data_IF_733186612056
#
_entry.id   IF_733186612056
#
_cell.length_a   1.000
_cell.length_b   1.000
_cell.length_c   1.000
_cell.angle_alpha   90.00
_cell.angle_beta   90.00
_cell.angle_gamma   90.00
#
_symmetry.space_group_name_H-M   'P 1'
#
loop_
_entity.id
_entity.type
_entity.pdbx_description
1 polymer ?
#
# COMPACT_ATOMS: atom_id res chain seq x y z
N UNK A 1 13.52 4.88 1.45
CA UNK A 1 13.58 4.12 0.28
C UNK A 1 14.44 5.57 0.04
N UNK A 2 15.37 4.86 -1.49
CA UNK A 2 15.88 6.71 -1.87
C UNK A 2 15.62 6.09 -3.41
N UNK A 3 15.85 7.80 -3.77
CA UNK A 3 15.81 8.18 -5.46
C UNK A 3 15.84 6.79 -6.32
N UNK A 4 17.04 5.98 -5.94
CA UNK A 4 17.31 4.54 -6.69
C UNK A 4 16.50 3.57 -7.17
N UNK A 5 15.64 3.93 -6.12
CA UNK A 5 14.47 2.50 -5.65
C UNK A 5 12.98 2.11 -6.70
N UNK A 6 13.10 3.37 -7.34
CA UNK A 6 12.05 2.86 -8.41
C UNK A 6 11.74 1.82 -9.05
N UNK A 7 10.78 1.17 -9.39
CA UNK A 7 10.48 0.16 -10.30
C UNK A 7 11.57 -1.08 -9.70
N UNK A 8 12.52 -0.96 -8.68
CA UNK A 8 12.77 -2.10 -7.94
C UNK A 8 11.87 -2.98 -7.27
N UNK A 9 11.74 -4.07 -6.62
CA UNK A 9 10.82 -5.08 -6.18
C UNK A 9 11.54 -5.51 -5.04
N UNK A 10 10.80 -5.54 -3.72
CA UNK A 10 11.05 -6.18 -2.39
C UNK A 10 10.27 -7.08 -2.07
N UNK A 11 10.61 -8.17 -1.51
CA UNK A 11 10.30 -9.16 -0.22
C UNK A 11 10.14 -8.74 0.48
N UNK A 12 8.76 -7.99 1.06
CA UNK A 12 8.04 -8.01 2.79
C UNK A 12 8.02 -9.09 3.47
N UNK A 13 8.38 -9.54 4.33
CA UNK A 13 8.16 -10.29 5.38
C UNK A 13 7.25 -9.57 6.85
N UNK A 14 6.40 -9.93 6.92
CA UNK A 14 5.42 -8.79 8.56
C UNK A 14 6.04 -9.87 9.72
N UNK A 15 6.72 -9.05 10.40
CA UNK A 15 7.23 -9.62 11.68
C UNK A 15 6.42 -9.18 12.82
N UNK A 16 5.50 -8.42 12.93
CA UNK A 16 4.16 -7.54 13.53
C UNK A 16 2.48 -7.78 13.04
N UNK A 17 1.83 -7.74 13.61
CA UNK A 17 0.02 -7.21 12.95
C UNK A 17 -0.31 -8.22 13.17
N UNK A 18 -1.19 -8.36 12.53
CA UNK A 18 -2.30 -9.88 11.87
C UNK A 18 -1.59 -10.55 11.00
N UNK A 19 -0.69 -10.31 10.16
CA UNK A 19 -0.20 -10.61 8.66
C UNK A 19 0.87 -11.17 9.54
N UNK A 20 1.83 -11.13 10.89
CA UNK A 20 2.88 -11.89 11.07
C UNK A 20 3.04 -12.50 10.29
N UNK A 21 4.78 -13.38 10.04
CA UNK A 21 4.88 -14.63 9.36
C UNK A 21 4.31 -14.71 7.56
N UNK A 22 3.58 -13.87 6.91
CA UNK A 22 3.40 -13.68 5.68
C UNK A 22 4.26 -12.56 4.93
N UNK A 23 4.61 -13.28 3.85
CA UNK A 23 4.86 -12.86 2.71
C UNK A 23 4.85 -12.37 1.72
N UNK A 24 4.96 -10.93 1.12
CA UNK A 24 4.69 -9.98 0.03
C UNK A 24 5.80 -9.56 -0.98
N UNK A 25 5.50 -9.46 -2.41
CA UNK A 25 6.14 -9.21 -3.14
C UNK A 25 5.58 -8.35 -3.47
N UNK A 26 6.15 -6.51 -3.69
CA UNK A 26 5.77 -5.21 -3.51
C UNK A 26 6.71 -5.18 -4.69
N UNK A 27 6.01 -4.21 -5.28
CA UNK A 27 6.93 -3.07 -6.51
C UNK A 27 7.53 -1.45 -6.18
N UNK A 28 8.31 -0.86 -6.41
CA UNK A 28 8.38 0.44 -5.58
C UNK A 28 7.80 1.21 -6.57
N UNK A 29 6.83 1.64 -7.01
CA UNK A 29 6.04 2.54 -7.71
C UNK A 29 6.22 4.36 -7.75
N UNK A 30 6.77 4.54 -6.45
CA UNK A 30 7.12 5.77 -5.79
C UNK A 30 7.66 5.94 -4.75
N UNK A 31 8.63 7.10 -4.58
CA UNK A 31 9.81 7.52 -3.27
C UNK A 31 8.86 8.66 -3.03
N UNK A 32 8.19 8.60 -1.76
CA UNK A 32 8.51 9.74 -0.58
C UNK A 32 9.50 10.20 0.33
N UNK A 33 9.08 11.54 0.56
CA UNK A 33 10.04 12.02 1.97
C UNK A 33 9.35 11.33 3.12
N UNK A 34 9.91 11.30 3.83
CA UNK A 34 9.52 11.36 5.20
C UNK A 34 8.29 12.33 5.71
N UNK A 35 7.47 11.99 5.99
CA UNK A 35 6.17 12.72 6.63
C UNK A 35 5.38 12.12 7.47
N UNK A 36 4.68 12.72 8.69
CA UNK A 36 3.86 12.34 9.85
C UNK A 36 4.24 11.53 10.80
N UNK A 37 4.64 9.67 10.42
CA UNK A 37 4.31 8.44 11.37
C UNK A 37 5.70 7.65 10.44
N UNK A 38 5.80 7.86 8.73
CA UNK A 38 6.66 7.51 8.04
C UNK A 38 8.28 7.86 7.94
N UNK A 39 8.89 7.14 8.23
CA UNK A 39 9.88 7.37 8.46
C UNK A 39 11.07 6.92 6.70
N UNK A 40 12.19 7.25 7.21
CA UNK A 40 13.27 6.83 6.09
C UNK A 40 13.10 5.27 5.43
N UNK A 41 12.88 4.32 6.54
CA UNK A 41 13.02 3.15 6.06
C UNK A 41 11.30 2.43 6.16
N UNK A 42 10.47 3.08 6.10
CA UNK A 42 9.33 2.60 5.64
C UNK A 42 8.70 2.11 4.14
N UNK A 43 7.89 1.28 4.34
CA UNK A 43 7.54 1.08 3.17
C UNK A 43 6.07 1.19 3.19
N UNK A 44 5.45 2.02 2.47
CA UNK A 44 4.01 2.10 2.37
C UNK A 44 3.48 1.28 1.25
N UNK A 45 2.61 0.50 1.99
CA UNK A 45 1.75 -0.56 0.93
C UNK A 45 0.55 0.05 0.20
N UNK A 46 0.35 0.55 -0.90
CA UNK A 46 -0.94 1.36 -1.20
C UNK A 46 -2.12 -0.03 -0.95
N UNK A 47 -3.11 0.58 -0.27
CA UNK A 47 -4.26 -0.42 -0.48
C UNK A 47 -5.62 0.86 -0.79
N UNK A 48 -6.11 0.67 -1.75
CA UNK A 48 -7.57 1.77 -1.83
C UNK A 48 -8.24 1.48 -0.58
N UNK A 49 -8.62 2.69 -0.27
CA UNK A 49 -9.40 3.11 1.44
C UNK A 49 -8.28 2.72 2.37
N UNK A 50 -7.33 2.65 2.36
CA UNK A 50 -6.09 2.93 3.01
C UNK A 50 -5.75 4.42 3.47
N UNK A 51 -6.32 5.14 3.27
CA UNK A 51 -6.25 6.76 3.77
C UNK A 51 -5.51 7.46 3.06
N UNK A 52 -5.95 8.66 2.44
CA UNK A 52 -5.25 9.72 1.23
C UNK A 52 -4.04 10.24 1.62
N UNK A 53 -4.02 10.06 3.11
CA UNK A 53 -2.71 10.89 3.68
C UNK A 53 -2.40 11.84 3.69
N UNK A 54 -1.30 13.08 3.67
CA UNK A 54 -0.92 14.43 3.51
C UNK A 54 -1.74 14.93 1.93
N UNK A 55 -1.66 14.13 0.58
CA UNK A 55 -1.87 14.19 -0.55
C UNK A 55 -3.68 14.30 -1.01
N UNK A 56 -4.90 15.30 0.12
CA UNK A 56 -6.33 14.73 0.19
C UNK A 56 -6.79 14.90 -1.24
N UNK A 57 -6.06 15.70 -2.18
CA UNK A 57 -6.78 16.46 -3.67
C UNK A 57 -6.95 14.99 -4.64
N UNK A 58 -6.52 14.02 -4.13
CA UNK A 58 -5.87 12.74 -5.36
C UNK A 58 -6.81 12.00 -6.03
N UNK A 59 -8.15 11.79 -4.67
CA UNK A 59 -9.03 11.02 -4.44
C UNK A 59 -10.17 11.98 -4.97
N UNK A 60 -10.17 13.10 -4.12
CA UNK A 60 -11.40 14.00 -4.80
C UNK A 60 -11.39 14.54 -6.22
N UNK A 61 -10.16 14.47 -6.77
CA UNK A 61 -10.50 14.77 -8.10
C UNK A 61 -10.59 13.72 -9.10
N UNK A 62 -10.09 12.86 -9.07
CA UNK A 62 -10.69 11.52 -9.80
C UNK A 62 -12.15 11.13 -9.58
N UNK A 63 -12.60 10.87 -8.28
CA UNK A 63 -14.07 10.22 -7.43
C UNK A 63 -14.80 11.24 -6.98
N UNK A 64 -14.40 12.63 -6.77
CA UNK A 64 -15.40 13.16 -6.48
C UNK A 64 -15.32 13.40 -4.71
N UNK A 65 -14.68 12.31 -4.23
CA UNK A 65 -14.88 11.96 -2.96
C UNK A 65 -13.60 11.24 -2.80
N UNK A 66 -13.31 11.14 -1.12
CA UNK A 66 -12.15 10.07 -0.48
C UNK A 66 -13.11 9.22 0.38
N UNK A 67 -12.61 8.41 1.00
CA UNK A 67 -13.04 7.23 2.22
C UNK A 67 -12.32 7.01 3.57
N UNK A 68 -13.16 6.79 4.25
CA UNK A 68 -12.90 7.04 5.58
C UNK A 68 -11.84 8.13 6.47
N UNK A 69 -10.80 7.48 7.11
CA UNK A 69 -9.91 8.49 7.78
C UNK A 69 -9.15 9.41 6.76
N UNK A 70 -8.72 10.23 6.73
CA UNK A 70 -7.14 10.90 6.06
C UNK A 70 -6.58 10.11 5.96
N UNK A 71 -5.98 9.04 7.23
CA UNK A 71 -4.76 8.54 7.76
C UNK A 71 -5.28 7.27 8.69
N UNK A 72 -5.21 6.14 7.71
CA UNK A 72 -6.04 4.94 7.95
C UNK A 72 -7.54 4.53 7.20
N UNK A 73 -8.02 5.06 6.58
CA UNK A 73 -8.80 5.08 5.65
C UNK A 73 -10.18 4.27 6.29
N UNK A 74 -11.13 3.78 5.32
CA UNK A 74 -12.10 2.22 5.96
C UNK A 74 -12.05 1.85 6.68
N UNK A 75 -12.47 1.84 8.17
CA UNK A 75 -12.58 1.21 9.13
C UNK A 75 -12.75 -0.35 9.13
N UNK A 76 -13.31 -1.04 8.07
CA UNK A 76 -13.90 -2.16 8.10
C UNK A 76 -14.43 -2.73 6.70
N UNK A 77 -14.15 -4.12 7.15
CA UNK A 77 -14.32 -4.91 4.91
C UNK A 77 -15.93 -4.57 4.75
N UNK A 78 -16.86 -4.15 4.76
CA UNK A 78 -18.23 -3.89 4.36
C UNK A 78 -18.00 -2.43 4.03
N UNK A 79 -17.19 -1.84 4.28
CA UNK A 79 -16.77 0.17 4.06
C UNK A 79 -16.23 -0.66 2.37
N UNK A 80 -15.21 -1.41 2.00
CA UNK A 80 -14.99 -1.72 0.82
C UNK A 80 -16.03 -1.23 -0.39
N UNK A 81 -16.92 -1.75 -0.25
CA UNK A 81 -18.44 -1.94 -0.91
C UNK A 81 -18.74 -0.37 -1.03
N UNK A 82 -18.67 0.51 -0.72
CA UNK A 82 -18.80 2.18 -1.35
C UNK A 82 -17.52 2.23 -1.89
N UNK A 83 -16.70 1.59 -2.26
CA UNK A 83 -15.36 2.14 -3.27
C UNK A 83 -15.82 1.84 -4.36
N UNK A 84 -15.31 2.66 -5.98
CA UNK A 84 -15.35 2.03 -7.05
C UNK A 84 -14.87 0.73 -6.96
N UNK A 85 -15.85 0.06 -8.59
CA UNK A 85 -15.74 -1.21 -8.79
C UNK A 85 -14.16 -1.81 -8.66
N UNK A 86 -13.38 -0.59 -9.64
CA UNK A 86 -12.15 -1.10 -10.07
C UNK A 86 -11.37 -1.10 -8.66
N UNK A 87 -11.55 -0.47 -7.31
CA UNK A 87 -10.85 -0.38 -6.31
C UNK A 87 -11.21 -1.28 -5.19
N UNK A 88 -11.77 -1.95 -5.25
CA UNK A 88 -12.97 -2.84 -4.17
C UNK A 88 -11.66 -4.08 -3.94
N UNK A 89 -11.19 -4.88 -4.71
CA UNK A 89 -10.43 -5.99 -5.04
C UNK A 89 -9.11 -5.46 -4.22
N UNK A 90 -8.39 -4.18 -4.30
CA UNK A 90 -7.86 -3.53 -3.47
C UNK A 90 -7.65 -3.47 -1.95
N UNK A 91 -8.92 -3.15 -1.63
CA UNK A 91 -9.63 -2.90 -0.24
C UNK A 91 -10.16 -3.93 0.58
N UNK A 92 -10.62 -5.07 -0.42
CA UNK A 92 -10.46 -6.41 0.20
C UNK A 92 -9.74 -6.81 0.87
N UNK A 93 -8.46 -6.68 -0.05
CA UNK A 93 -7.41 -7.37 0.38
C UNK A 93 -6.29 -7.33 1.63
N UNK A 94 -6.92 -5.69 1.97
CA UNK A 94 -6.58 -5.44 3.29
C UNK A 94 -6.82 -5.91 4.39
N UNK A 95 -8.42 -6.66 3.91
CA UNK A 95 -9.14 -7.11 5.02
C UNK A 95 -9.08 -8.59 5.37
N UNK A 96 -8.80 -8.98 3.85
CA UNK A 96 -8.83 -10.90 3.71
C UNK A 96 -7.70 -11.55 4.01
N UNK A 97 -6.36 -11.24 3.06
CA UNK A 97 -5.31 -11.27 3.31
C UNK A 97 -4.37 -11.18 4.33
N UNK A 98 -4.61 -9.29 4.04
CA UNK A 98 -3.63 -8.82 5.32
C UNK A 98 -4.15 -8.59 6.99
N UNK A 99 -5.67 -8.92 6.91
CA UNK A 99 -6.63 -9.18 8.49
C UNK A 99 -6.49 -7.86 9.14
N UNK A 100 -5.76 -6.36 8.13
CA UNK A 100 -5.96 -5.03 9.59
C UNK A 100 -5.38 -4.40 9.15
N UNK A 101 -5.67 -2.93 9.73
CA UNK A 101 -4.66 -1.85 8.70
C UNK A 101 -3.12 -2.02 9.32
N UNK A 102 -2.63 -2.19 8.21
CA UNK A 102 -0.86 -2.23 8.50
C UNK A 102 -0.01 -1.24 8.92
N UNK A 103 -0.93 -0.23 8.99
CA UNK A 103 0.15 1.08 9.99
C UNK A 103 0.35 0.42 10.92
N UNK A 104 2.05 1.03 11.34
CA UNK A 104 2.60 0.28 12.11
C UNK A 104 3.01 -0.59 12.35
N UNK A 105 3.07 -1.63 11.21
CA UNK A 105 3.15 -2.95 11.19
C UNK A 105 4.44 -2.92 10.93
N UNK A 106 6.08 -3.92 11.59
CA UNK A 106 6.68 -3.74 11.47
C UNK A 106 6.99 -5.00 9.77
N UNK A 107 8.30 -4.76 9.21
CA UNK A 107 8.66 -5.58 8.03
C UNK A 107 10.00 -5.84 8.11
N UNK A 108 10.65 -6.94 7.90
CA UNK A 108 11.98 -7.02 7.06
C UNK A 108 11.70 -7.18 5.47
N UNK A 109 12.57 -6.37 5.24
CA UNK A 109 12.60 -6.40 3.71
C UNK A 109 13.82 -6.82 2.75
N UNK A 110 13.52 -7.57 1.49
CA UNK A 110 15.15 -7.53 0.90
C UNK A 110 14.37 -7.21 -0.41
N UNK A 111 15.37 -6.77 -1.40
CA UNK A 111 15.25 -6.85 -2.27
C UNK A 111 15.28 -8.17 -3.28
N UNK A 112 14.25 -8.31 -4.23
CA UNK A 112 14.51 -9.25 -5.21
C UNK A 112 14.27 -8.98 -6.77
N UNK A 113 14.42 -9.51 -7.57
CA UNK A 113 13.88 -9.62 -8.80
C UNK A 113 12.28 -9.31 -9.03
N UNK A 114 12.08 -8.59 -9.93
CA UNK A 114 10.64 -7.99 -10.00
C UNK A 114 9.52 -9.31 -10.87
N UNK A 115 8.80 -10.07 -10.11
CA UNK A 115 7.95 -11.04 -11.08
C UNK A 115 6.96 -10.16 -12.31
N UNK A 116 7.45 -10.95 -13.41
CA UNK A 116 6.37 -10.54 -14.47
C UNK A 116 5.59 -9.81 -14.47
N UNK A 117 4.30 -10.46 -13.32
CA UNK A 117 2.96 -9.96 -13.15
C UNK A 117 3.32 -8.53 -12.76
N UNK A 118 3.79 -8.01 -11.58
CA UNK A 118 3.78 -6.66 -11.45
C UNK A 118 4.35 -5.57 -12.53
N UNK A 119 5.47 -5.90 -12.85
CA UNK A 119 6.15 -4.98 -13.96
C UNK A 119 5.24 -4.85 -15.53
N UNK A 120 4.20 -5.86 -15.67
CA UNK A 120 3.45 -6.12 -16.68
C UNK A 120 2.03 -5.19 -16.26
N UNK A 121 1.81 -5.02 -15.01
CA UNK A 121 1.08 -4.18 -14.50
C UNK A 121 1.29 -2.19 -14.06
N UNK A 122 2.89 -2.13 -13.93
CA UNK A 122 3.42 -0.92 -14.05
C UNK A 122 3.71 -0.41 -15.11
N UNK A 123 4.28 -1.04 -15.96
CA UNK A 123 4.89 -0.81 -17.02
C UNK A 123 6.21 -0.05 -17.09
N UNK A 124 6.80 -0.45 -15.78
CA UNK A 124 8.17 -0.51 -15.50
C UNK A 124 9.49 -1.58 -15.08
N UNK A 125 10.15 -1.21 -15.17
CA UNK A 125 11.43 -2.34 -14.70
C UNK A 125 12.63 -1.90 -14.47
N UNK A 126 13.58 -2.39 -13.82
CA UNK A 126 14.60 -1.78 -12.80
C UNK A 126 15.44 -2.72 -12.31
#
# INVERSE_FOLDING_TARGET
MASGDCCKCYQLTWTSGQAAGKQMIVQAINVGAPSGSVGSNDIVVLTPGGGVGPNTAGCRNQYGTSWGQQNGGVSDRAACASLPNNLQGGCYWRFNWAKGDLNGWNVDYKQVSCPGRLTSISGCSG
#
